data_IF_539600748396
#
_entry.id   IF_539600748396
#
_cell.length_a   1.000
_cell.length_b   1.000
_cell.length_c   1.000
_cell.angle_alpha   90.00
_cell.angle_beta   90.00
_cell.angle_gamma   90.00
#
_symmetry.space_group_name_H-M   'P 1'
#
loop_
_entity.id
_entity.type
_entity.pdbx_description
1 polymer ?
#
# COMPACT_ATOMS: atom_id res chain seq x y z
N UNK A 1 9.27 9.79 -17.79
CA UNK A 1 10.18 8.62 -17.44
C UNK A 1 8.90 7.68 -17.28
N UNK A 2 8.64 6.12 -17.41
CA UNK A 2 8.01 5.37 -17.02
C UNK A 2 8.77 4.67 -15.43
N UNK A 3 7.21 4.66 -14.64
CA UNK A 3 7.70 4.28 -13.15
C UNK A 3 6.59 3.48 -13.07
N UNK A 4 6.76 2.16 -11.85
CA UNK A 4 6.76 0.65 -11.33
C UNK A 4 6.39 1.16 -9.86
N UNK A 5 5.25 2.26 -9.38
CA UNK A 5 5.53 2.05 -7.50
C UNK A 5 4.97 0.85 -7.45
N UNK A 6 5.74 -0.27 -6.52
CA UNK A 6 5.42 -1.65 -5.65
C UNK A 6 4.52 -0.78 -4.58
N UNK A 7 3.35 -1.38 -4.85
CA UNK A 7 2.55 -1.31 -3.75
C UNK A 7 1.70 -2.75 -3.09
N UNK A 8 2.77 -3.58 -2.75
CA UNK A 8 2.93 -4.60 -1.77
C UNK A 8 2.87 -4.30 -0.74
N UNK A 9 2.55 -5.65 0.06
CA UNK A 9 2.61 -5.95 1.70
C UNK A 9 1.25 -6.08 1.98
N UNK A 10 1.73 -6.57 3.60
CA UNK A 10 0.28 -6.76 4.33
C UNK A 10 0.46 -5.39 5.62
N UNK A 11 1.59 -5.20 5.68
CA UNK A 11 1.43 -3.69 6.61
C UNK A 11 1.24 -4.34 8.21
N UNK A 12 1.39 -4.99 8.53
CA UNK A 12 0.72 -5.61 10.32
C UNK A 12 1.11 -5.24 11.14
N UNK A 13 2.68 -4.27 11.07
CA UNK A 13 3.42 -3.82 11.40
C UNK A 13 3.35 -2.27 12.38
N UNK A 14 1.99 -1.75 11.56
CA UNK A 14 1.30 -0.58 12.08
C UNK A 14 -0.07 -1.26 12.53
N UNK A 15 -0.01 -2.41 12.84
CA UNK A 15 -1.66 -2.68 13.66
C UNK A 15 -1.41 -1.53 15.08
N UNK A 16 -2.55 -1.46 14.82
CA UNK A 16 -4.30 -1.51 14.99
C UNK A 16 -4.18 -0.38 13.54
N UNK A 17 -3.42 0.21 12.35
CA UNK A 17 -4.16 1.58 11.58
C UNK A 17 -3.82 0.47 10.26
N UNK A 18 -3.17 -0.63 10.17
CA UNK A 18 -3.23 -1.50 9.23
C UNK A 18 -3.44 -3.03 9.43
N UNK A 19 -4.32 -3.39 8.49
CA UNK A 19 -4.71 -4.96 8.34
C UNK A 19 -4.31 -5.36 6.84
N UNK A 20 -5.13 -6.64 6.79
CA UNK A 20 -5.04 -7.44 5.55
C UNK A 20 -5.51 -6.62 4.11
N UNK A 21 -6.51 -6.13 4.52
CA UNK A 21 -7.22 -4.86 3.12
C UNK A 21 -6.43 -3.48 2.94
N UNK A 22 -6.21 -2.69 4.22
CA UNK A 22 -5.82 -1.76 4.18
C UNK A 22 -4.33 -1.56 5.07
N UNK A 23 -3.23 -1.93 3.79
CA UNK A 23 -1.91 -1.47 3.94
C UNK A 23 -1.14 -0.56 4.46
N UNK A 24 -0.26 -0.56 5.26
CA UNK A 24 0.63 0.18 5.71
C UNK A 24 0.40 1.96 4.92
N UNK A 25 0.40 1.85 3.50
CA UNK A 25 0.65 2.57 2.19
C UNK A 25 -0.24 4.19 2.19
N UNK A 26 -1.29 3.11 2.99
CA UNK A 26 -3.04 4.21 2.66
C UNK A 26 -3.22 4.40 4.18
N UNK A 27 -2.65 4.69 5.16
CA UNK A 27 -2.65 5.35 6.62
C UNK A 27 -2.49 6.72 5.72
N UNK A 28 -3.59 7.32 6.25
CA UNK A 28 -2.91 9.18 6.28
C UNK A 28 -2.55 10.06 7.59
N UNK A 29 -1.07 10.05 7.54
CA UNK A 29 -0.58 10.31 8.96
C UNK A 29 0.42 11.34 8.24
N UNK A 30 0.84 11.70 7.62
CA UNK A 30 1.49 13.36 6.82
C UNK A 30 0.80 13.99 6.18
N UNK A 31 1.22 15.15 7.04
CA UNK A 31 0.94 16.58 7.06
C UNK A 31 1.11 17.23 5.99
N UNK A 32 0.41 17.83 5.02
CA UNK A 32 0.79 18.71 4.02
C UNK A 32 0.59 19.93 4.45
N UNK A 33 1.69 20.76 3.49
CA UNK A 33 1.66 22.46 3.88
C UNK A 33 -0.16 23.27 4.21
N UNK A 34 -1.28 22.27 3.55
CA UNK A 34 -2.65 22.87 3.31
C UNK A 34 -2.96 22.60 4.67
N UNK A 35 -2.35 21.71 5.94
CA UNK A 35 -2.58 21.25 6.81
C UNK A 35 -3.79 19.79 6.90
N UNK A 36 -3.96 19.25 5.59
CA UNK A 36 -4.60 17.94 5.21
C UNK A 36 -3.33 16.75 5.73
N UNK A 37 -4.22 15.79 5.78
CA UNK A 37 -2.98 14.28 6.07
C UNK A 37 -3.37 13.91 4.86
N UNK A 38 -1.57 13.54 4.36
CA UNK A 38 -1.87 12.38 3.08
C UNK A 38 -1.15 11.18 3.38
N UNK A 39 -1.58 10.10 2.37
CA UNK A 39 -0.94 8.54 3.16
C UNK A 39 0.75 8.35 2.24
N UNK A 40 1.36 7.61 2.46
CA UNK A 40 2.80 7.66 1.97
C UNK A 40 2.40 7.27 0.60
N UNK A 41 1.02 6.10 -0.30
CA UNK A 41 1.04 6.13 -1.73
C UNK A 41 1.22 8.02 -2.02
N UNK A 42 -0.13 8.91 -1.68
CA UNK A 42 -0.31 9.74 -2.24
C UNK A 42 0.58 10.98 -2.03
N UNK A 43 1.22 10.80 -1.03
CA UNK A 43 2.94 11.64 -1.24
C UNK A 43 3.74 10.89 -2.09
N UNK A 44 4.55 9.95 -2.33
CA UNK A 44 5.10 9.42 -3.32
C UNK A 44 4.42 9.91 -4.81
N UNK A 45 3.04 9.69 -4.99
CA UNK A 45 2.91 9.74 -6.27
C UNK A 45 2.87 11.35 -6.49
N UNK A 46 2.83 12.51 -5.62
CA UNK A 46 2.56 13.52 -5.55
C UNK A 46 4.07 13.85 -5.99
N UNK A 47 5.08 13.78 -5.09
CA UNK A 47 6.45 13.93 -5.29
C UNK A 47 6.91 13.49 -6.74
N UNK A 48 6.59 12.25 -7.08
CA UNK A 48 6.73 12.10 -8.44
C UNK A 48 6.40 13.04 -9.95
N UNK A 49 4.93 13.59 -9.60
CA UNK A 49 4.82 14.23 -10.49
C UNK A 49 4.97 15.81 -10.22
N UNK A 50 5.71 16.16 -9.22
CA UNK A 50 6.39 17.48 -9.24
C UNK A 50 7.81 17.40 -9.72
N UNK A 51 8.03 16.50 -9.54
CA UNK A 51 9.71 16.24 -9.85
C UNK A 51 9.90 15.89 -11.76
N UNK A 52 9.08 15.31 -12.13
CA UNK A 52 8.27 15.08 -13.55
C UNK A 52 6.62 15.13 -14.14
N UNK A 53 6.08 15.89 -14.27
CA UNK A 53 4.61 15.91 -15.14
C UNK A 53 4.72 15.08 -15.70
N UNK A 54 5.40 14.21 -16.83
CA UNK A 54 4.55 13.60 -17.76
C UNK A 54 5.00 12.36 -17.18
N UNK A 55 5.68 11.68 -15.89
CA UNK A 55 5.80 11.10 -15.45
C UNK A 55 5.06 9.59 -16.07
N UNK A 56 4.94 8.71 -16.19
CA UNK A 56 4.17 7.33 -16.57
C UNK A 56 3.67 6.73 -15.57
N UNK A 57 3.09 6.53 -14.34
CA UNK A 57 3.29 6.02 -13.11
C UNK A 57 1.93 4.68 -13.19
N UNK A 58 2.84 3.61 -13.19
CA UNK A 58 2.10 2.17 -12.87
C UNK A 58 1.83 1.77 -11.53
N UNK A 59 0.74 1.43 -11.02
CA UNK A 59 0.93 0.82 -9.34
C UNK A 59 0.56 -0.67 -9.73
N UNK A 60 1.80 -1.45 -9.31
CA UNK A 60 2.01 -2.97 -9.50
C UNK A 60 1.13 -3.22 -7.76
N UNK A 61 0.08 -3.52 -7.98
CA UNK A 61 -1.00 -4.32 -6.26
C UNK A 61 -1.85 -5.28 -6.39
N UNK A 62 -2.06 -5.31 -5.33
CA UNK A 62 -3.23 -6.55 -5.34
C UNK A 62 -4.73 -6.19 -5.50
N UNK A 63 -5.42 -7.49 -6.02
CA UNK A 63 -7.01 -6.97 -6.05
C UNK A 63 -7.50 -6.53 -4.93
N UNK A 64 -6.68 -6.88 -3.52
CA UNK A 64 -7.58 -6.05 -2.16
C UNK A 64 -7.53 -4.66 -2.01
N UNK A 65 -6.24 -3.93 -2.76
CA UNK A 65 -6.14 -2.88 -2.19
C UNK A 65 -6.43 -1.87 -3.55
N UNK A 66 -7.07 -2.16 -4.65
CA UNK A 66 -7.49 -1.58 -5.83
C UNK A 66 -8.31 -0.41 -5.76
N UNK A 67 -9.85 -0.67 -4.31
CA UNK A 67 -10.72 0.25 -4.20
C UNK A 67 -9.50 1.93 -3.39
N UNK A 68 -8.51 1.51 -2.84
CA UNK A 68 -7.79 1.77 -1.60
C UNK A 68 -6.65 2.90 -3.08
N UNK A 69 -6.46 2.27 -3.65
CA UNK A 69 -5.48 3.05 -4.89
C UNK A 69 -6.59 3.83 -5.49
N UNK A 70 -7.34 3.67 -5.99
CA UNK A 70 -8.70 4.77 -6.71
C UNK A 70 -8.84 5.11 -6.18
N UNK A 71 -9.15 5.42 -4.92
CA UNK A 71 -9.74 6.16 -3.72
C UNK A 71 -9.11 7.50 -3.45
N UNK A 72 -7.67 6.60 -3.61
CA UNK A 72 -6.24 8.05 -3.20
C UNK A 72 -5.68 8.74 -4.25
N UNK A 73 -5.50 8.47 -5.47
CA UNK A 73 -5.17 8.62 -6.34
C UNK A 73 -6.02 9.42 -7.01
N UNK A 74 -5.81 10.21 -7.21
CA UNK A 74 -6.62 11.89 -8.31
C UNK A 74 -6.37 11.39 -9.48
N UNK A 75 -7.01 10.89 -10.93
CA UNK A 75 -6.20 11.07 -12.27
C UNK A 75 -6.08 10.00 -13.05
N UNK A 76 -5.33 9.51 -14.03
CA UNK A 76 -5.05 8.62 -15.07
C UNK A 76 -3.70 7.79 -14.41
N UNK A 77 -3.93 6.72 -13.36
CA UNK A 77 -2.95 5.70 -12.87
C UNK A 77 -3.27 4.67 -13.85
N UNK A 78 -1.95 4.37 -13.90
CA UNK A 78 -2.09 2.81 -14.68
C UNK A 78 -2.04 1.97 -13.15
N UNK A 79 -2.76 0.55 -13.41
CA UNK A 79 -2.66 0.36 -12.16
C UNK A 79 -2.42 -1.48 -12.85
N UNK A 80 -1.48 -2.02 -12.58
CA UNK A 80 -1.10 -3.89 -12.83
C UNK A 80 -1.50 -4.53 -11.64
N UNK A 81 -2.64 -5.17 -11.85
CA UNK A 81 -3.33 -5.94 -10.81
C UNK A 81 -2.79 -7.27 -10.65
N UNK A 82 -2.37 -7.81 -9.75
CA UNK A 82 -1.33 -9.40 -9.06
C UNK A 82 -3.03 -9.95 -8.50
N UNK A 83 -3.21 -10.99 -9.35
CA UNK A 83 -4.02 -11.89 -8.56
C UNK A 83 -4.16 -12.39 -7.54
N UNK A 84 -2.31 -12.58 -6.80
CA UNK A 84 -2.30 -13.20 -5.69
C UNK A 84 -0.93 -12.69 -5.34
N UNK A 85 -0.33 -12.81 -4.21
CA UNK A 85 1.21 -12.68 -3.45
C UNK A 85 2.22 -13.78 -4.06
N UNK A 86 2.98 -12.89 -4.94
CA UNK A 86 4.10 -13.90 -5.19
C UNK A 86 5.69 -13.32 -5.24
N UNK A 87 6.14 -12.17 -4.11
CA UNK A 87 6.80 -11.63 -4.28
C UNK A 87 7.12 -10.63 -5.12
N UNK A 88 8.18 -9.87 -5.25
CA UNK A 88 8.65 -8.81 -6.17
C UNK A 88 9.05 -9.30 -7.54
N UNK A 89 9.75 -9.63 -8.22
CA UNK A 89 10.31 -11.19 -8.76
C UNK A 89 8.68 -11.03 -9.94
N UNK A 90 7.73 -11.71 -9.70
CA UNK A 90 6.21 -12.03 -10.67
C UNK A 90 5.84 -10.63 -10.76
N UNK A 91 5.96 -9.95 -9.47
CA UNK A 91 5.24 -8.42 -9.90
C UNK A 91 5.26 -7.86 -10.75
N UNK A 92 7.08 -7.56 -10.46
CA UNK A 92 7.51 -6.74 -11.61
C UNK A 92 7.50 -7.27 -13.13
N UNK A 93 7.41 -8.35 -13.55
CA UNK A 93 7.42 -9.03 -14.59
C UNK A 93 6.02 -8.77 -15.53
N UNK A 94 4.73 -8.88 -14.31
CA UNK A 94 3.75 -8.32 -14.96
C UNK A 94 3.63 -7.13 -15.36
N UNK A 95 4.46 -6.53 -14.19
CA UNK A 95 3.99 -4.74 -14.16
C UNK A 95 4.77 -4.86 -15.51
N UNK A 96 5.82 -4.91 -15.87
CA UNK A 96 6.81 -4.95 -17.68
C UNK A 96 5.89 -5.45 -18.41
N UNK A 97 5.31 -6.52 -18.32
CA UNK A 97 4.50 -6.78 -19.71
C UNK A 97 2.90 -6.15 -19.75
N UNK A 98 2.71 -5.32 -18.64
CA UNK A 98 1.33 -4.61 -18.95
C UNK A 98 1.72 -3.62 -19.49
N UNK A 99 3.31 -2.70 -18.99
CA UNK A 99 3.21 -1.80 -19.63
C UNK A 99 3.58 -1.65 -21.13
N UNK A 100 4.34 -3.13 -21.75
CA UNK A 100 4.56 -3.23 -23.15
C UNK A 100 3.07 -3.88 -23.64
N UNK A 101 2.22 -4.38 -23.07
CA UNK A 101 1.36 -5.17 -23.74
C UNK A 101 -0.31 -4.67 -23.58
N UNK A 102 -0.11 -3.60 -22.82
CA UNK A 102 -1.84 -2.90 -22.53
C UNK A 102 -1.52 -1.35 -22.50
N UNK A 103 -0.48 -0.67 -21.84
CA UNK A 103 -0.19 0.38 -22.27
C UNK A 103 0.72 1.04 -23.39
N UNK A 104 1.29 0.10 -24.26
CA UNK A 104 1.63 0.17 -25.74
C UNK A 104 3.38 0.92 -25.58
N UNK A 105 3.80 0.64 -24.18
CA UNK A 105 5.28 1.25 -23.66
C UNK A 105 6.14 0.94 -25.12
N UNK A 106 7.14 1.43 -25.22
CA UNK A 106 8.20 0.33 -26.11
C UNK A 106 9.09 -0.07 -25.60
N UNK A 107 9.74 -2.11 -25.52
CA UNK A 107 10.13 -2.54 -24.70
C UNK A 107 11.90 -1.95 -24.78
N UNK A 108 12.29 -0.94 -26.09
CA UNK A 108 13.53 -0.34 -25.34
C UNK A 108 13.16 0.98 -24.61
N UNK A 109 12.32 1.72 -24.05
CA UNK A 109 12.15 2.53 -23.60
C UNK A 109 12.88 1.94 -21.94
N UNK A 110 12.90 2.88 -21.16
CA UNK A 110 13.53 2.31 -19.51
C UNK A 110 12.48 2.68 -18.80
N UNK A 111 12.20 1.79 -17.69
CA UNK A 111 11.75 2.15 -16.20
C UNK A 111 12.20 2.00 -15.09
N UNK A 112 12.01 3.10 -14.45
CA UNK A 112 12.44 2.63 -13.02
C UNK A 112 10.77 2.09 -12.10
N UNK A 113 11.92 1.11 -11.73
CA UNK A 113 10.88 0.39 -9.57
C UNK A 113 10.99 0.62 -8.95
N UNK A 114 10.06 1.84 -8.14
CA UNK A 114 10.54 1.83 -6.91
C UNK A 114 9.56 1.50 -5.87
N UNK A 115 9.37 1.29 -4.64
CA UNK A 115 8.72 0.96 -3.96
C UNK A 115 8.13 2.04 -3.10
N UNK A 116 6.51 2.30 -2.76
CA UNK A 116 6.09 3.04 -2.20
C UNK A 116 6.17 3.75 -0.64
N UNK A 117 6.71 3.09 -0.20
CA UNK A 117 7.17 2.84 1.36
C UNK A 117 8.45 3.46 1.90
N UNK A 118 9.24 3.93 1.20
CA UNK A 118 10.26 4.65 2.19
C UNK A 118 9.63 6.00 2.28
N UNK A 119 10.51 6.94 3.30
CA UNK A 119 10.47 8.45 3.30
C UNK A 119 11.52 9.12 3.06
N UNK A 120 11.07 9.98 1.88
CA UNK A 120 12.35 10.37 1.23
C UNK A 120 11.84 11.84 1.23
N UNK A 121 13.20 13.32 0.84
CA UNK A 121 13.09 13.88 0.43
C UNK A 121 12.45 14.48 -0.98
N UNK A 122 12.79 15.43 -2.11
CA UNK A 122 12.51 15.94 -3.14
C UNK A 122 13.82 15.35 -3.80
N UNK A 123 14.80 15.38 -3.55
CA UNK A 123 16.24 14.99 -4.70
C UNK A 123 16.11 13.07 -4.55
N UNK A 124 15.24 12.18 -3.95
CA UNK A 124 14.94 11.14 -4.24
C UNK A 124 14.30 11.14 -5.64
N UNK A 125 13.49 12.06 -6.18
CA UNK A 125 12.61 11.90 -7.69
C UNK A 125 13.34 12.35 -8.71
N UNK A 126 14.48 13.29 -8.14
CA UNK A 126 15.40 13.62 -9.33
C UNK A 126 16.36 12.27 -9.41
N UNK A 127 16.93 11.90 -8.24
CA UNK A 127 17.35 10.86 -8.90
C UNK A 127 16.85 9.76 -9.37
N UNK A 128 15.93 9.50 -9.25
CA UNK A 128 15.12 8.71 -10.08
C UNK A 128 14.92 8.90 -11.74
N UNK A 129 15.33 9.88 -12.22
CA UNK A 129 15.25 10.41 -13.34
C UNK A 129 16.45 9.81 -13.62
N UNK A 130 17.87 10.38 -13.01
CA UNK A 130 18.89 10.47 -13.32
C UNK A 130 18.86 8.60 -13.59
N UNK A 131 18.28 7.87 -12.64
CA UNK A 131 18.40 6.04 -12.78
C UNK A 131 18.19 5.94 -14.40
N UNK A 132 16.95 6.28 -14.78
CA UNK A 132 16.25 5.98 -15.81
C UNK A 132 17.09 6.71 -16.91
N UNK A 133 17.69 8.09 -17.08
CA UNK A 133 18.60 8.35 -17.93
C UNK A 133 19.78 7.33 -17.94
N UNK A 134 20.53 6.66 -17.05
CA UNK A 134 21.06 5.76 -17.29
C UNK A 134 21.38 4.81 -17.45
N UNK A 135 19.99 4.52 -17.37
CA UNK A 135 19.34 2.64 -17.98
C UNK A 135 19.34 3.22 -19.21
N UNK A 136 18.92 4.06 -19.71
CA UNK A 136 18.79 4.39 -21.25
C UNK A 136 19.93 4.16 -21.89
N UNK A 137 20.86 4.32 -21.57
CA UNK A 137 22.56 4.72 -22.16
C UNK A 137 23.16 3.37 -22.67
N UNK A 138 22.49 2.36 -22.04
CA UNK A 138 22.60 0.98 -22.25
C UNK A 138 24.03 0.13 -22.04
N UNK A 139 24.18 0.84 -20.94
CA UNK A 139 25.73 0.37 -20.56
C UNK A 139 25.97 -0.74 -19.38
N UNK A 140 24.58 -0.86 -18.75
CA UNK A 140 24.66 -1.57 -17.87
C UNK A 140 22.84 -2.35 -18.22
N UNK A 141 22.97 -4.07 -18.14
CA UNK A 141 21.48 -4.47 -17.81
C UNK A 141 20.16 -3.59 -17.09
N UNK A 142 21.25 -3.66 -15.81
CA UNK A 142 20.16 -3.15 -14.51
C UNK A 142 20.69 -2.10 -13.52
N UNK A 143 20.56 -1.12 -13.38
CA UNK A 143 20.77 -0.06 -12.41
C UNK A 143 20.22 0.46 -11.61
N UNK A 144 20.87 0.51 -10.35
CA UNK A 144 20.35 0.00 -8.81
C UNK A 144 20.55 2.04 -8.05
N UNK A 145 19.50 1.87 -7.15
CA UNK A 145 19.70 3.11 -6.75
C UNK A 145 20.68 2.52 -5.53
N UNK A 146 21.91 3.06 -4.70
CA UNK A 146 22.36 2.48 -3.60
C UNK A 146 22.66 4.06 -2.78
N UNK A 147 22.09 3.20 -1.73
CA UNK A 147 21.69 4.23 -0.64
C UNK A 147 22.73 4.32 0.11
N UNK A 148 23.63 5.34 1.25
CA UNK A 148 24.28 5.71 2.31
C UNK A 148 23.75 5.20 3.27
N UNK A 149 24.70 3.73 3.80
CA UNK A 149 24.69 3.79 4.89
C UNK A 149 24.60 4.09 6.27
N UNK A 150 24.19 4.28 7.33
CA UNK A 150 23.99 4.49 8.60
C UNK A 150 24.11 3.59 9.88
N UNK A 151 24.47 2.39 9.81
CA UNK A 151 24.37 1.72 10.84
C UNK A 151 24.61 0.53 9.78
N UNK A 152 25.14 -0.76 10.21
CA UNK A 152 25.03 -2.21 10.15
C UNK A 152 23.72 -2.63 10.12
N UNK A 153 22.98 -2.88 8.81
CA UNK A 153 21.64 -3.46 9.15
C UNK A 153 21.95 -5.16 8.66
N UNK A 154 20.70 -5.63 9.23
CA UNK A 154 20.55 -6.92 8.55
C UNK A 154 18.96 -6.93 8.01
N UNK A 155 18.60 -5.75 7.24
CA UNK A 155 17.53 -5.81 7.05
C UNK A 155 17.25 -5.58 5.40
N UNK A 156 18.62 -5.32 5.14
CA UNK A 156 18.51 -4.85 3.91
C UNK A 156 20.01 -5.79 3.15
N UNK A 157 19.92 -5.28 1.18
CA UNK A 157 20.76 -5.80 0.76
C UNK A 157 21.74 -4.79 0.84
N UNK A 158 23.16 -5.41 0.40
CA UNK A 158 24.25 -4.68 0.52
C UNK A 158 24.67 -4.86 -0.94
N UNK A 159 25.09 -3.14 -1.92
CA UNK A 159 25.64 -3.19 -3.05
C UNK A 159 27.30 -3.32 -3.27
N UNK A 160 28.34 -3.94 -3.23
CA UNK A 160 29.25 -3.54 -3.03
C UNK A 160 29.77 -2.80 -4.82
N UNK A 161 30.15 -1.00 -4.76
CA UNK A 161 30.86 -0.59 -6.15
C UNK A 161 32.33 -1.14 -6.36
N UNK A 162 32.59 -0.72 -7.65
CA UNK A 162 34.10 -0.96 -7.75
C UNK A 162 35.09 0.39 -7.20
N UNK A 163 34.28 1.31 -7.57
CA UNK A 163 34.49 2.37 -7.58
C UNK A 163 33.74 3.43 -6.80
N UNK A 164 33.87 4.96 -5.69
CA UNK A 164 33.02 5.55 -5.09
C UNK A 164 32.58 6.81 -6.01
N UNK A 165 32.84 6.39 -6.97
CA UNK A 165 32.35 7.51 -8.16
C UNK A 165 30.66 7.61 -7.85
N UNK A 166 30.00 8.79 -8.30
CA UNK A 166 28.48 8.97 -8.28
C UNK A 166 27.95 7.99 -8.84
N UNK A 167 28.55 7.46 -10.47
CA UNK A 167 27.72 5.94 -11.03
C UNK A 167 29.12 5.07 -10.86
N UNK A 168 28.86 3.56 -10.89
CA UNK A 168 30.06 2.53 -10.54
C UNK A 168 29.43 1.64 -11.18
N UNK A 169 30.23 0.56 -11.83
CA UNK A 169 29.98 -0.51 -11.68
C UNK A 169 29.75 -1.66 -10.44
N UNK A 170 29.01 -2.79 -10.46
CA UNK A 170 28.60 -2.99 -9.01
C UNK A 170 29.66 -4.66 -9.06
N UNK A 171 30.62 -4.85 -8.35
CA UNK A 171 31.47 -5.60 -7.72
C UNK A 171 30.73 -6.85 -7.76
N UNK A 172 29.74 -6.70 -6.26
CA UNK A 172 29.06 -7.80 -5.77
C UNK A 172 27.96 -7.31 -5.29
N UNK A 173 26.69 -8.16 -5.14
CA UNK A 173 25.61 -7.72 -4.15
C UNK A 173 25.45 -9.02 -3.30
N UNK A 174 25.00 -8.52 -1.78
CA UNK A 174 24.78 -9.70 -1.35
C UNK A 174 23.32 -9.07 -0.16
N UNK A 175 22.42 -10.32 -0.01
CA UNK A 175 21.27 -9.70 0.27
C UNK A 175 21.48 -10.48 1.73
N UNK A 176 20.79 -9.47 2.60
CA UNK A 176 20.31 -9.42 4.37
C UNK A 176 21.84 -10.53 4.95
N UNK A 177 22.95 -9.55 5.05
CA UNK A 177 23.99 -10.37 5.61
C UNK A 177 23.93 -9.99 7.37
N UNK A 178 24.54 -10.72 7.70
CA UNK A 178 24.44 -10.78 9.30
C UNK A 178 25.33 -9.02 9.95
N UNK A 179 24.97 -8.56 11.17
CA UNK A 179 25.29 -7.39 11.43
C UNK A 179 27.33 -6.98 11.09
N UNK A 180 27.83 -8.34 11.50
CA UNK A 180 29.46 -7.98 11.29
C UNK A 180 29.80 -8.44 9.95
N UNK A 181 29.53 -8.94 9.01
CA UNK A 181 29.34 -9.31 7.56
C UNK A 181 28.80 -7.54 6.62
N UNK A 182 27.71 -7.21 7.32
CA UNK A 182 27.18 -5.48 7.18
C UNK A 182 28.09 -4.65 7.37
N UNK A 183 28.85 -4.94 8.66
CA UNK A 183 29.72 -3.47 8.80
C UNK A 183 31.11 -3.85 8.15
N UNK A 184 31.75 -4.73 7.67
CA UNK A 184 32.67 -5.20 6.87
C UNK A 184 32.13 -4.67 5.42
N UNK A 185 31.25 -4.85 5.16
CA UNK A 185 31.01 -4.21 3.31
C UNK A 185 30.59 -2.35 4.07
N UNK A 186 29.97 -2.17 4.95
CA UNK A 186 30.43 -0.84 5.08
C UNK A 186 31.41 -0.06 4.86
N UNK A 187 32.71 -0.72 5.60
CA UNK A 187 34.10 -0.62 5.79
C UNK A 187 34.42 -0.29 4.47
N UNK A 188 34.47 -1.27 3.43
CA UNK A 188 34.68 -1.34 2.13
C UNK A 188 33.79 -0.11 1.37
N UNK A 189 32.90 0.51 1.75
CA UNK A 189 32.22 1.35 0.85
C UNK A 189 31.05 0.95 -0.12
N UNK A 190 30.18 -0.20 0.25
CA UNK A 190 29.07 -0.66 0.46
C UNK A 190 27.75 0.26 0.66
N UNK A 191 27.21 0.25 -0.16
CA UNK A 191 25.87 1.05 -0.06
C UNK A 191 24.52 -0.03 0.06
N UNK A 192 23.11 0.38 0.78
CA UNK A 192 21.94 -0.04 0.99
C UNK A 192 21.28 -0.22 -0.15
N UNK A 193 20.79 -1.51 -0.81
CA UNK A 193 20.15 -1.84 -2.02
C UNK A 193 18.81 -1.31 -1.33
N UNK A 194 18.10 0.09 -2.22
CA UNK A 194 16.83 0.94 -1.49
C UNK A 194 15.26 -0.28 -2.43
N UNK A 195 15.56 -1.18 -3.22
CA UNK A 195 14.90 -1.95 -3.14
C UNK A 195 14.13 -0.82 -5.41
N UNK A 196 14.96 0.11 -5.82
CA UNK A 196 15.09 0.81 -6.73
C UNK A 196 15.84 0.31 -7.57
N UNK A 197 15.20 0.31 -8.88
CA UNK A 197 15.87 -0.54 -10.37
C UNK A 197 15.72 0.26 -11.64
N UNK A 198 16.16 0.15 -12.73
CA UNK A 198 15.80 1.08 -13.49
C UNK A 198 16.66 0.16 -14.78
N UNK A 199 16.11 -0.44 -15.88
CA UNK A 199 16.16 -1.25 -16.85
C UNK A 199 15.50 -1.05 -18.21
N UNK A 200 15.87 -1.03 -19.28
CA UNK A 200 15.24 -1.49 -20.43
C UNK A 200 14.22 -2.84 -20.51
N UNK A 201 12.59 -2.10 -20.96
CA UNK A 201 11.74 -3.42 -20.33
C UNK A 201 11.82 -4.86 -20.65
N UNK A 202 13.03 -4.54 -22.20
CA UNK A 202 13.14 -6.10 -22.83
C UNK A 202 13.78 -6.44 -21.75
N UNK A 203 14.86 -6.41 -21.01
CA UNK A 203 15.42 -6.99 -20.51
C UNK A 203 14.70 -7.80 -19.05
N UNK A 204 13.67 -7.38 -18.36
CA UNK A 204 12.86 -7.96 -17.57
C UNK A 204 12.09 -9.10 -18.16
N UNK A 205 11.20 -8.42 -19.42
CA UNK A 205 10.92 -9.35 -20.42
C UNK A 205 11.52 -10.76 -20.77
N UNK A 206 12.56 -10.63 -20.79
CA UNK A 206 13.65 -11.74 -21.13
C UNK A 206 13.97 -12.40 -19.87
N UNK A 207 14.20 -12.13 -18.83
CA UNK A 207 14.25 -12.64 -17.94
C UNK A 207 12.91 -13.91 -17.38
N UNK A 208 11.58 -12.85 -17.12
CA UNK A 208 10.65 -13.54 -17.11
C UNK A 208 10.31 -14.63 -18.15
N UNK A 209 10.79 -14.61 -19.23
CA UNK A 209 10.80 -15.63 -20.53
C UNK A 209 11.73 -16.45 -20.03
N UNK A 210 12.90 -16.18 -19.52
CA UNK A 210 13.92 -17.17 -18.98
C UNK A 210 13.30 -18.46 -18.02
N UNK A 211 13.06 -17.13 -17.03
CA UNK A 211 12.83 -17.54 -15.50
C UNK A 211 11.66 -18.66 -15.41
N UNK A 212 10.32 -18.44 -16.19
CA UNK A 212 9.09 -18.39 -15.99
C UNK A 212 8.35 -19.22 -17.44
N UNK A 213 9.39 -19.49 -18.57
CA UNK A 213 9.09 -19.70 -19.84
C UNK A 213 7.76 -19.08 -20.68
N UNK A 214 7.47 -17.43 -20.05
CA UNK A 214 6.81 -16.60 -20.87
C UNK A 214 6.81 -15.58 -20.37
N UNK A 215 6.30 -14.23 -21.42
CA UNK A 215 6.54 -12.94 -20.70
C UNK A 215 5.46 -11.85 -21.41
N UNK A 216 4.69 -12.63 -21.87
CA UNK A 216 3.51 -11.64 -22.07
C UNK A 216 2.07 -11.53 -21.01
N UNK A 217 1.56 -10.59 -21.00
CA UNK A 217 0.54 -9.94 -20.08
C UNK A 217 -0.47 -11.31 -19.89
N UNK A 218 -1.16 -11.59 -20.77
CA UNK A 218 -2.15 -12.34 -20.46
C UNK A 218 -1.70 -13.58 -19.99
N UNK A 219 -0.84 -14.29 -20.68
CA UNK A 219 -0.29 -15.90 -19.76
C UNK A 219 0.83 -15.38 -18.54
N UNK A 220 0.99 -14.35 -18.02
CA UNK A 220 1.50 -14.08 -16.93
C UNK A 220 0.23 -14.28 -15.89
N UNK A 221 -0.72 -13.34 -16.29
CA UNK A 221 -1.76 -13.34 -15.46
C UNK A 221 -2.43 -14.63 -15.25
N UNK A 222 -2.79 -15.19 -16.20
CA UNK A 222 -3.33 -16.57 -16.22
C UNK A 222 -2.73 -17.64 -15.35
N UNK A 223 -1.27 -17.34 -15.60
CA UNK A 223 -0.73 -18.72 -14.52
C UNK A 223 -0.04 -18.38 -13.92
N UNK A 224 -0.74 -16.53 -12.93
CA UNK A 224 0.22 -16.36 -11.84
C UNK A 224 0.28 -16.93 -10.37
N UNK A 225 -0.77 -17.54 -10.35
CA UNK A 225 -0.92 -18.17 -9.02
C UNK A 225 -0.28 -19.68 -9.22
N UNK A 226 0.25 -20.42 -10.06
CA UNK A 226 1.57 -21.29 -10.23
C UNK A 226 3.05 -21.08 -10.25
N UNK A 227 3.38 -19.46 -10.02
CA UNK A 227 4.35 -18.71 -9.94
C UNK A 227 5.01 -19.19 -9.00
N UNK A 228 6.50 -19.14 -8.80
CA UNK A 228 7.28 -19.51 -7.61
C UNK A 228 6.95 -17.88 -7.14
N UNK A 229 6.87 -18.12 -5.89
CA UNK A 229 7.50 -16.82 -5.02
C UNK A 229 9.04 -16.46 -4.28
N UNK A 230 9.28 -14.92 -4.85
CA UNK A 230 10.86 -15.07 -5.30
C UNK A 230 10.74 -13.51 -5.34
N UNK A 231 11.75 -12.91 -4.58
CA UNK A 231 12.16 -11.77 -4.34
C UNK A 231 13.00 -11.26 -6.06
N UNK A 232 13.00 -9.83 -6.43
CA UNK A 232 13.49 -9.59 -7.77
C UNK A 232 15.41 -9.39 -7.84
N UNK A 233 15.59 -9.07 -6.56
CA UNK A 233 16.98 -9.41 -5.76
C UNK A 233 17.77 -10.65 -6.06
N UNK A 234 16.56 -11.94 -5.81
CA UNK A 234 17.27 -13.39 -5.44
C UNK A 234 17.04 -13.94 -7.09
N UNK A 235 15.90 -13.36 -7.49
CA UNK A 235 15.78 -13.81 -9.19
C UNK A 235 16.79 -13.16 -10.56
N UNK A 236 17.18 -11.91 -9.67
CA UNK A 236 17.36 -11.28 -11.41
C UNK A 236 19.25 -10.77 -10.18
N UNK A 237 19.04 -9.62 -9.55
CA UNK A 237 20.13 -8.98 -9.23
C UNK A 237 21.36 -9.70 -8.76
N UNK A 238 21.39 -10.65 -7.55
CA UNK A 238 21.97 -11.33 -7.66
C UNK A 238 23.14 -12.62 -8.56
N UNK A 239 22.13 -12.55 -9.50
CA UNK A 239 22.81 -13.50 -11.25
C UNK A 239 23.19 -12.45 -12.10
N UNK A 240 22.85 -11.10 -12.12
CA UNK A 240 23.25 -10.00 -13.04
C UNK A 240 24.73 -9.75 -12.72
N UNK A 241 25.14 -9.76 -14.02
CA UNK A 241 26.98 -9.55 -14.13
C UNK A 241 27.32 -8.04 -14.91
N UNK A 242 26.29 -7.36 -15.37
CA UNK A 242 26.43 -5.79 -15.75
C UNK A 242 25.01 -5.16 -14.84
N UNK A 243 25.39 -4.53 -13.69
CA UNK A 243 25.25 -4.06 -13.07
C UNK A 243 25.99 -2.67 -12.73
N UNK A 244 25.00 -1.45 -12.77
CA UNK A 244 25.72 -0.24 -11.97
C UNK A 244 24.39 0.31 -11.11
N UNK A 245 25.52 1.13 -10.23
CA UNK A 245 24.98 1.62 -9.19
C UNK A 245 24.95 3.28 -9.07
N UNK A 246 24.13 4.13 -9.10
CA UNK A 246 24.04 5.81 -8.69
C UNK A 246 23.81 5.64 -7.69
N UNK A 247 25.06 6.19 -6.75
CA UNK A 247 25.20 6.49 -5.42
C UNK A 247 23.91 7.86 -4.80
N UNK A 248 22.77 7.58 -3.82
CA UNK A 248 22.43 8.68 -3.32
C UNK A 248 22.35 8.57 -1.92
N UNK A 249 22.52 9.92 -1.67
CA UNK A 249 23.28 10.60 0.26
C UNK A 249 22.08 11.53 0.52
N UNK A 250 20.59 11.23 0.04
CA UNK A 250 19.87 11.94 0.81
C UNK A 250 18.83 11.42 1.55
N UNK A 251 18.01 12.03 2.12
CA UNK A 251 17.30 11.56 2.86
C UNK A 251 16.47 10.48 3.11
N UNK A 252 16.38 9.22 3.47
CA UNK A 252 15.71 7.65 3.40
C UNK A 252 15.64 7.20 4.44
N UNK A 253 14.27 6.50 4.60
CA UNK A 253 13.81 5.86 6.01
C UNK A 253 12.96 4.99 5.69
N UNK A 254 13.11 3.64 5.86
CA UNK A 254 11.83 2.94 5.89
C UNK A 254 10.83 2.87 6.79
N UNK A 255 9.69 3.33 6.58
CA UNK A 255 8.67 3.23 7.25
C UNK A 255 7.84 1.75 7.72
N UNK A 256 8.78 0.93 8.18
CA UNK A 256 8.32 -0.52 8.71
C UNK A 256 7.83 -0.68 9.64
N UNK A 257 8.14 0.09 10.68
CA UNK A 257 7.25 -0.23 12.26
C UNK A 257 7.11 1.59 12.54
N UNK A 258 6.43 1.47 14.36
CA UNK A 258 6.23 2.41 14.63
C UNK A 258 7.12 3.57 15.21
N UNK A 259 7.84 3.04 15.44
CA UNK A 259 9.81 3.88 15.71
C UNK A 259 9.77 4.53 14.57
N UNK A 260 9.98 3.67 13.13
CA UNK A 260 10.74 4.41 12.30
C UNK A 260 9.05 5.26 11.56
N UNK A 261 8.06 5.51 12.29
CA UNK A 261 7.22 5.96 11.61
C UNK A 261 6.85 7.50 12.31
N UNK A 262 7.44 6.88 13.55
CA UNK A 262 7.16 8.41 14.68
C UNK A 262 8.26 9.36 14.36
N UNK A 263 9.03 8.91 14.02
CA UNK A 263 10.37 9.45 13.70
C UNK A 263 10.05 10.84 12.23
N UNK A 264 9.46 10.33 11.73
CA UNK A 264 8.91 10.92 10.04
C UNK A 264 7.40 11.30 10.39
N UNK A 265 6.84 11.86 11.83
CA UNK A 265 5.76 12.31 11.67
C UNK A 265 5.71 13.64 11.98
N UNK A 266 5.30 14.53 11.77
CA UNK A 266 5.64 15.18 11.86
C UNK A 266 4.86 16.51 13.21
N UNK A 267 4.17 15.88 13.62
CA UNK A 267 3.55 16.05 15.18
C UNK A 267 3.37 14.94 15.95
N UNK A 268 3.23 14.51 17.19
CA UNK A 268 3.23 13.80 18.74
C UNK A 268 1.80 13.97 18.63
N UNK A 269 0.78 14.02 17.63
CA UNK A 269 -0.59 13.81 17.75
C UNK A 269 -0.95 13.87 16.79
N UNK A 270 -1.94 13.03 16.20
CA UNK A 270 -2.29 12.55 15.36
C UNK A 270 -4.26 12.22 15.53
N UNK A 271 -5.42 12.86 15.20
CA UNK A 271 -6.65 12.73 15.45
C UNK A 271 -6.68 13.22 17.30
N UNK A 272 -7.87 12.59 17.78
CA UNK A 272 -8.21 13.46 19.30
C UNK A 272 -7.46 12.87 20.58
N UNK A 273 -6.25 13.55 20.44
CA UNK A 273 -5.63 12.86 21.63
C UNK A 273 -5.38 13.97 22.21
N UNK A 274 -4.72 13.97 23.52
CA UNK A 274 -3.92 14.98 24.69
C UNK A 274 -2.86 14.45 25.06
N UNK A 275 -1.74 15.36 25.15
CA UNK A 275 -0.33 14.52 26.15
C UNK A 275 0.22 15.58 27.04
N UNK A 276 -0.07 14.72 28.53
CA UNK A 276 0.39 15.87 29.36
C UNK A 276 1.83 16.50 29.25
N UNK A 277 2.37 17.06 29.99
CA UNK A 277 3.38 18.10 29.80
C UNK A 277 4.59 16.87 30.64
N UNK A 278 4.11 15.79 31.42
CA UNK A 278 4.70 14.70 31.64
C UNK A 278 5.52 13.45 31.09
N UNK A 279 4.67 13.90 29.61
CA UNK A 279 5.13 12.36 28.74
C UNK A 279 6.32 13.41 27.82
N UNK A 280 7.31 12.81 27.40
CA UNK A 280 8.49 12.23 26.99
C UNK A 280 8.85 11.48 25.64
N UNK A 281 8.51 12.18 24.34
CA UNK A 281 8.97 10.95 23.22
C UNK A 281 7.63 10.14 22.82
N UNK A 282 6.33 10.48 23.49
CA UNK A 282 5.11 10.15 22.99
C UNK A 282 4.50 10.10 21.89
N UNK A 283 3.87 9.76 20.94
CA UNK A 283 3.07 9.85 20.12
C UNK A 283 1.70 8.78 19.81
N UNK A 284 0.56 9.64 19.46
CA UNK A 284 -1.09 9.21 19.77
C UNK A 284 -1.44 9.32 18.21
N UNK A 285 -1.73 8.14 17.60
CA UNK A 285 -2.21 8.49 16.13
C UNK A 285 -3.82 7.53 17.00
N UNK A 286 -4.48 8.59 16.96
CA UNK A 286 -6.13 7.69 16.88
C UNK A 286 -6.98 8.48 15.95
N UNK A 287 -7.72 7.24 15.59
CA UNK A 287 -8.67 7.26 14.33
C UNK A 287 -9.86 7.65 14.93
N UNK A 288 -10.02 6.83 16.01
CA UNK A 288 -11.55 6.90 16.83
C UNK A 288 -12.13 8.17 17.50
N UNK A 289 -13.50 8.18 17.75
CA UNK A 289 -13.86 9.20 17.90
C UNK A 289 -13.74 9.37 19.55
N UNK A 290 -13.45 8.79 20.05
CA UNK A 290 -12.81 8.39 21.99
C UNK A 290 -11.56 9.01 22.23
N UNK A 291 -11.97 10.43 23.04
CA UNK A 291 -10.44 11.14 23.23
C UNK A 291 -8.99 10.15 23.45
N UNK A 292 -8.11 10.24 23.48
CA UNK A 292 -7.00 9.48 24.28
C UNK A 292 -5.95 10.63 25.27
N UNK A 293 -6.17 10.31 26.44
CA UNK A 293 -4.99 11.20 27.18
C UNK A 293 -4.16 10.65 27.62
N UNK A 294 -2.72 11.04 27.45
CA UNK A 294 -1.39 9.98 28.07
C UNK A 294 -0.79 10.84 29.15
N UNK A 295 -0.31 10.49 30.15
CA UNK A 295 0.85 11.18 31.20
C UNK A 295 1.73 10.35 31.68
N UNK A 296 2.72 11.03 32.34
CA UNK A 296 4.03 10.33 32.58
C UNK A 296 4.41 9.26 31.84
N UNK A 297 4.44 9.13 30.44
CA UNK A 297 4.73 8.29 29.85
C UNK A 297 5.77 8.62 28.82
N UNK A 298 6.81 7.84 28.83
CA UNK A 298 8.34 7.97 28.18
C UNK A 298 8.58 6.94 26.98
N UNK A 299 8.81 7.50 25.63
CA UNK A 299 9.37 7.20 24.70
C UNK A 299 8.07 5.63 24.19
N UNK A 300 6.77 5.76 23.82
CA UNK A 300 5.54 5.03 23.61
C UNK A 300 4.83 5.64 22.56
N UNK A 301 4.10 4.75 21.84
CA UNK A 301 3.46 4.89 20.89
C UNK A 301 2.22 4.49 21.07
N UNK A 302 0.99 5.25 20.94
CA UNK A 302 0.01 5.08 21.14
C UNK A 302 -0.96 5.39 20.11
N UNK A 303 -1.34 4.06 19.67
CA UNK A 303 -2.08 3.95 18.47
C UNK A 303 -3.91 3.64 18.82
N UNK A 304 -5.33 3.96 18.12
CA UNK A 304 -6.52 3.43 18.35
C UNK A 304 -6.98 3.98 17.04
N UNK A 305 -7.83 2.74 16.62
CA UNK A 305 -8.13 2.09 15.74
C UNK A 305 -10.21 1.56 15.89
N UNK A 306 -11.04 1.24 15.31
CA UNK A 306 -12.06 -0.07 15.34
C UNK A 306 -11.21 -1.26 14.96
N UNK A 307 -10.01 -1.41 14.55
CA UNK A 307 -9.45 -2.89 14.33
C UNK A 307 -9.22 -2.75 16.29
N UNK A 308 -8.45 -1.72 17.03
CA UNK A 308 -7.93 -2.40 18.22
C UNK A 308 -7.38 -0.88 18.52
N UNK A 309 -6.57 -0.98 20.12
CA UNK A 309 -5.78 -0.25 20.61
C UNK A 309 -3.96 -0.79 21.00
N UNK A 310 -3.19 -0.47 20.26
CA UNK A 310 -1.85 -0.55 20.66
C UNK A 310 -1.00 0.42 21.71
N UNK A 311 -1.00 0.16 22.93
CA UNK A 311 0.18 0.64 23.64
C UNK A 311 1.37 0.33 24.05
N UNK A 312 2.74 0.76 23.06
CA UNK A 312 3.94 0.09 23.17
C UNK A 312 5.11 1.01 23.16
N UNK A 313 6.31 0.25 23.90
CA UNK A 313 7.39 1.22 23.93
C UNK A 313 7.95 1.06 22.09
N UNK A 314 8.60 2.17 21.58
CA UNK A 314 8.69 2.58 20.45
C UNK A 314 9.33 1.18 19.79
N UNK A 315 10.81 0.82 20.57
CA UNK A 315 11.71 0.21 20.45
C UNK A 315 11.05 -1.52 19.80
N UNK A 316 10.60 -1.85 21.08
CA UNK A 316 9.14 -3.11 21.02
C UNK A 316 8.71 -3.26 19.82
N UNK A 317 7.75 -2.17 19.49
CA UNK A 317 6.97 -1.85 18.31
C UNK A 317 7.41 -2.69 16.84
N UNK A 318 9.01 -3.43 16.76
CA UNK A 318 9.31 -3.30 16.05
C UNK A 318 9.00 -4.62 15.69
N UNK A 319 8.99 -6.03 17.07
CA UNK A 319 8.60 -6.71 17.28
C UNK A 319 6.74 -7.71 17.67
N UNK A 320 6.15 -6.47 17.27
CA UNK A 320 4.34 -6.93 17.47
C UNK A 320 3.67 -8.11 16.69
N UNK A 321 4.75 -8.39 15.15
CA UNK A 321 3.71 -9.36 14.14
C UNK A 321 3.32 -10.77 14.41
N UNK A 322 4.30 -11.11 15.53
CA UNK A 322 3.72 -12.43 15.85
C UNK A 322 2.59 -12.44 17.06
N UNK A 323 2.19 -11.75 17.83
CA UNK A 323 1.10 -11.12 18.54
C UNK A 323 -0.15 -10.73 17.85
N UNK A 324 0.14 -9.71 17.15
CA UNK A 324 -0.44 -9.06 16.06
C UNK A 324 -1.57 -10.55 14.72
N UNK A 325 -0.30 -11.52 14.18
CA UNK A 325 -0.85 -12.04 13.59
C UNK A 325 -1.82 -13.44 14.46
N UNK A 326 -1.57 -13.92 15.55
CA UNK A 326 -2.35 -14.26 16.56
C UNK A 326 -4.18 -13.48 17.12
N UNK A 327 -4.30 -12.21 16.48
CA UNK A 327 -5.68 -11.95 16.56
C UNK A 327 -6.33 -11.91 15.58
N UNK A 328 -7.38 -13.06 16.20
CA UNK A 328 -8.61 -13.10 15.04
C UNK A 328 -9.62 -12.60 15.12
N UNK A 329 -9.34 -11.25 14.22
CA UNK A 329 -10.70 -10.62 14.04
C UNK A 329 -11.22 -10.18 12.85
N UNK A 330 -12.22 -9.70 12.80
CA UNK A 330 -12.89 -9.25 11.76
C UNK A 330 -12.54 -7.97 11.14
N UNK A 331 -12.32 -7.48 10.24
CA UNK A 331 -12.01 -6.22 9.41
C UNK A 331 -12.82 -5.23 10.47
N UNK A 332 -12.82 -4.32 10.56
CA UNK A 332 -13.69 -3.34 11.31
C UNK A 332 -13.71 -2.01 10.40
N UNK A 333 -12.47 -1.40 9.18
CA UNK A 333 -13.12 -0.50 8.41
C UNK A 333 -12.18 -1.30 7.28
N UNK A 334 -12.95 -0.69 6.36
CA UNK A 334 -12.39 -1.04 4.60
C UNK A 334 -13.15 -0.05 3.43
N UNK A 335 -11.88 0.59 2.79
CA UNK A 335 -12.30 1.26 1.64
C UNK A 335 -12.79 0.50 0.62
N UNK A 336 -13.87 0.74 -0.32
CA UNK A 336 -14.33 0.00 -1.23
C UNK A 336 -14.19 0.90 -2.98
N UNK A 337 -14.50 0.44 -3.53
CA UNK A 337 -14.82 1.45 -4.70
C UNK A 337 -15.85 2.33 -4.80
N UNK A 338 -17.09 2.06 -4.16
CA UNK A 338 -18.26 3.10 -4.13
C UNK A 338 -17.98 3.98 -2.78
N UNK A 339 -16.80 3.80 -2.32
CA UNK A 339 -17.10 4.74 -0.86
C UNK A 339 -16.16 3.36 0.34
N UNK A 340 -16.83 3.74 1.52
CA UNK A 340 -16.42 3.07 2.65
C UNK A 340 -17.21 2.08 3.61
N UNK A 341 -16.93 1.31 4.80
CA UNK A 341 -17.28 0.96 6.05
C UNK A 341 -16.46 0.93 7.02
N UNK A 342 -17.69 1.07 8.39
CA UNK A 342 -16.81 0.82 9.53
C UNK A 342 -17.70 0.30 10.19
N UNK A 343 -17.74 -0.89 10.65
CA UNK A 343 -18.13 -1.79 11.57
C UNK A 343 -18.17 -1.48 12.96
N UNK A 344 -19.40 -0.60 13.64
CA UNK A 344 -19.48 -0.02 14.89
C UNK A 344 -19.61 -1.23 15.92
N UNK A 345 -20.53 -2.23 15.89
CA UNK A 345 -20.81 -3.02 16.94
C UNK A 345 -20.89 -4.65 16.26
N UNK A 346 -20.20 -5.31 17.15
CA UNK A 346 -20.67 -6.96 16.69
C UNK A 346 -21.04 -7.49 17.92
N UNK A 347 -22.18 -8.53 17.70
CA UNK A 347 -22.84 -9.45 19.39
C UNK A 347 -23.42 -10.46 18.06
N UNK A 348 -23.66 -11.55 18.81
CA UNK A 348 -23.90 -12.66 18.87
C UNK A 348 -25.49 -12.70 18.00
N UNK A 349 -25.30 -12.83 16.36
CA UNK A 349 -26.26 -12.81 15.68
C UNK A 349 -26.81 -11.08 15.29
N UNK A 350 -25.78 -10.48 15.44
CA UNK A 350 -25.84 -8.91 14.91
C UNK A 350 -24.79 -8.40 14.19
N UNK A 351 -24.80 -7.31 13.52
CA UNK A 351 -23.27 -6.33 13.15
C UNK A 351 -24.27 -4.99 12.81
N UNK A 352 -23.62 -3.85 13.29
CA UNK A 352 -23.66 -2.75 13.06
C UNK A 352 -23.08 -1.95 11.98
N UNK A 353 -23.02 -1.68 10.96
CA UNK A 353 -21.80 -0.94 10.21
C UNK A 353 -22.60 0.86 9.90
N UNK A 354 -21.49 1.41 9.66
CA UNK A 354 -21.69 2.77 9.02
C UNK A 354 -21.22 3.08 7.87
N UNK A 355 -22.26 3.33 6.45
CA UNK A 355 -21.09 3.23 5.36
C UNK A 355 -21.58 4.68 4.69
N UNK A 356 -20.69 5.05 4.02
CA UNK A 356 -20.47 6.21 3.40
C UNK A 356 -19.97 5.86 1.90
N UNK A 357 -20.72 5.93 1.21
CA UNK A 357 -21.45 6.60 -0.52
C UNK A 357 -20.63 7.34 -1.24
N UNK A 358 -19.82 7.88 -1.91
CA UNK A 358 -19.22 8.52 -2.72
C UNK A 358 -20.54 8.91 -4.43
N UNK A 359 -20.70 10.53 -4.26
CA UNK A 359 -21.67 11.11 -4.91
C UNK A 359 -21.10 10.21 -6.49
N UNK A 360 -22.23 9.92 -7.17
CA UNK A 360 -22.37 8.90 -8.18
C UNK A 360 -22.33 7.38 -8.19
N UNK A 361 -21.42 7.11 -6.92
CA UNK A 361 -21.47 5.38 -7.04
C UNK A 361 -22.53 4.70 -6.30
N UNK A 362 -22.46 3.68 -6.45
CA UNK A 362 -23.19 2.53 -6.18
C UNK A 362 -22.51 1.22 -5.21
N UNK A 363 -23.14 0.63 -4.57
CA UNK A 363 -22.55 -0.73 -3.63
C UNK A 363 -23.36 -1.92 -5.06
N UNK A 364 -22.54 -3.05 -5.23
CA UNK A 364 -22.77 -3.83 -5.86
C UNK A 364 -24.51 -4.57 -5.99
N UNK A 365 -25.28 -4.85 -6.96
CA UNK A 365 -26.53 -5.42 -6.76
C UNK A 365 -26.46 -7.03 -6.44
N UNK A 366 -26.90 -7.40 -5.03
CA UNK A 366 -26.21 -8.47 -4.20
C UNK A 366 -27.35 -8.69 -3.80
N UNK A 367 -27.75 -10.14 -2.82
CA UNK A 367 -28.22 -10.36 -1.95
C UNK A 367 -27.41 -11.04 -0.86
N UNK A 368 -28.24 -11.77 0.51
CA UNK A 368 -27.83 -12.36 1.64
C UNK A 368 -28.81 -13.76 1.68
N UNK A 369 -28.51 -14.50 2.53
CA UNK A 369 -28.92 -15.76 2.30
C UNK A 369 -29.36 -15.48 3.87
N UNK A 370 -28.38 -15.80 4.75
CA UNK A 370 -28.35 -16.19 6.10
C UNK A 370 -28.21 -14.38 7.25
N UNK A 371 -29.00 -13.74 6.23
CA UNK A 371 -29.20 -12.63 6.91
C UNK A 371 -30.42 -11.45 6.46
N UNK A 372 -30.61 -10.28 7.39
CA UNK A 372 -31.98 -9.66 6.97
C UNK A 372 -30.80 -7.99 7.25
N UNK A 373 -31.63 -7.07 6.90
CA UNK A 373 -30.77 -5.97 6.93
C UNK A 373 -31.80 -5.02 7.07
N UNK A 374 -31.17 -3.95 7.67
CA UNK A 374 -32.17 -2.68 8.17
C UNK A 374 -31.12 -1.58 7.59
N UNK A 375 -31.66 -0.79 6.75
CA UNK A 375 -30.64 0.64 6.46
C UNK A 375 -31.35 1.89 6.63
N UNK A 376 -30.54 2.53 8.00
CA UNK A 376 -31.37 4.16 8.26
C UNK A 376 -30.12 5.34 7.35
N UNK A 377 -31.00 5.92 6.63
CA UNK A 377 -30.02 6.69 5.91
C UNK A 377 -29.81 7.96 7.13
N UNK A 378 -28.83 8.66 6.60
CA UNK A 378 -28.48 9.89 7.91
C UNK A 378 -28.12 10.53 7.24
N UNK A 379 -27.35 11.21 6.08
CA UNK A 379 -27.40 11.88 5.38
C UNK A 379 -27.45 11.93 3.81
N UNK A 380 -27.04 12.93 3.26
CA UNK A 380 -27.06 12.62 1.37
C UNK A 380 -28.64 12.13 1.17
N UNK A 381 -28.36 12.04 0.02
CA UNK A 381 -29.71 12.11 -0.58
C UNK A 381 -29.31 10.84 -2.20
N UNK A 382 -30.04 9.53 -2.16
CA UNK A 382 -29.97 8.33 -3.36
C UNK A 382 -31.00 7.97 -3.82
N UNK A 383 -31.02 6.30 -3.95
CA UNK A 383 -31.86 5.65 -4.92
C UNK A 383 -31.33 4.25 -4.58
N UNK A 384 -32.49 3.84 -4.00
CA UNK A 384 -32.27 2.19 -3.45
C UNK A 384 -33.09 1.36 -4.83
N UNK A 385 -32.83 0.41 -5.00
CA UNK A 385 -33.04 -1.36 -6.06
C UNK A 385 -33.21 -1.84 -5.19
N UNK A 386 -34.54 -2.60 -4.86
CA UNK A 386 -34.79 -3.46 -3.75
C UNK A 386 -35.51 -4.73 -4.75
N UNK A 387 -35.04 -5.55 -5.43
CA UNK A 387 -36.32 -6.81 -6.50
C UNK A 387 -36.28 -5.88 -7.75
N UNK A 388 -35.48 -5.01 -7.94
CA UNK A 388 -35.60 -4.19 -9.26
C UNK A 388 -36.73 -2.81 -9.50
N UNK A 389 -37.15 -2.92 -7.93
CA UNK A 389 -38.42 -1.78 -8.00
C UNK A 389 -36.99 -0.59 -7.11
N UNK A 390 -37.52 0.69 -7.69
CA UNK A 390 -36.66 2.08 -7.56
C UNK A 390 -37.43 2.80 -6.61
N UNK A 391 -36.51 3.67 -5.47
CA UNK A 391 -36.75 4.25 -4.67
C UNK A 391 -36.17 5.15 -4.48
N UNK A 392 -36.22 6.60 -4.08
CA UNK A 392 -35.44 7.63 -3.80
C UNK A 392 -35.35 7.59 -2.77
N UNK A 393 -34.30 7.49 -1.62
CA UNK A 393 -34.24 8.06 -0.54
C UNK A 393 -33.60 9.00 0.18
N UNK A 394 -33.41 9.88 1.25
CA UNK A 394 -33.37 11.13 2.15
C UNK A 394 -32.88 10.40 3.55
N UNK A 395 -32.55 11.52 4.19
CA UNK A 395 -32.23 11.41 5.89
C UNK A 395 -33.84 11.33 6.58
N UNK A 396 -33.70 9.83 7.20
CA UNK A 396 -34.65 9.46 8.44
C UNK A 396 -35.31 8.40 7.33
N UNK A 397 -35.02 8.05 6.36
CA UNK A 397 -35.88 6.58 5.49
C UNK A 397 -35.16 5.66 5.97
N UNK A 398 -36.05 3.99 5.69
CA UNK A 398 -35.82 3.25 6.95
C UNK A 398 -36.24 2.17 5.20
N UNK A 399 -35.04 1.15 5.33
CA UNK A 399 -34.97 0.63 4.39
C UNK A 399 -35.29 -1.18 4.86
N UNK A 400 -36.13 -2.14 4.77
CA UNK A 400 -36.23 -3.13 5.36
C UNK A 400 -35.85 -4.26 3.92
N UNK A 401 -34.76 -4.80 4.72
CA UNK A 401 -34.33 -5.89 3.15
C UNK A 401 -34.51 -7.71 4.28
N UNK A 402 -35.59 -8.21 3.15
CA UNK A 402 -34.99 -9.31 4.25
C UNK A 402 -33.34 -10.62 3.24
N UNK A 403 -33.71 -11.22 3.70
CA UNK A 403 -32.60 -12.48 3.19
C UNK A 403 -33.31 -13.08 2.07
N UNK A 404 -32.71 -12.76 0.94
CA UNK A 404 -32.79 -13.56 -0.55
C UNK A 404 -33.27 -12.21 -1.31
N UNK A 405 -33.84 -10.95 -0.96
CA UNK A 405 -34.18 -9.88 -1.51
C UNK A 405 -32.60 -9.50 -1.95
N UNK A 406 -32.49 -9.29 -3.21
CA UNK A 406 -31.58 -8.41 -3.98
C UNK A 406 -31.88 -6.66 -3.86
N UNK A 407 -30.52 -6.07 -3.84
CA UNK A 407 -30.44 -4.94 -3.39
C UNK A 407 -29.34 -3.97 -3.58
N UNK A 408 -29.39 -2.77 -3.83
CA UNK A 408 -28.41 -1.84 -3.70
C UNK A 408 -28.89 -0.68 -3.28
N UNK A 409 -27.56 0.56 -3.28
CA UNK A 409 -28.06 1.88 -2.98
C UNK A 409 -27.09 2.53 -4.16
N UNK A 410 -27.39 4.00 -4.59
CA UNK A 410 -26.63 4.22 -5.32
C UNK A 410 -26.59 5.99 -4.72
N UNK A 411 -25.30 6.58 -4.78
CA UNK A 411 -25.20 7.82 -4.12
C UNK A 411 -25.47 8.72 -5.29
N UNK A 412 -26.39 9.78 -4.75
CA UNK A 412 -26.75 10.96 -5.94
C UNK A 412 -25.38 12.05 -5.36
N UNK A 413 -25.70 12.04 -3.69
CA UNK A 413 -24.86 13.16 -3.05
C UNK A 413 -23.88 12.37 -2.37
N UNK A 414 -22.66 12.78 -1.46
CA UNK A 414 -22.35 11.73 -0.58
C UNK A 414 -23.62 11.32 0.35
N UNK A 415 -23.55 10.09 0.71
CA UNK A 415 -24.58 9.01 1.30
C UNK A 415 -24.38 8.86 2.60
N UNK A 416 -24.38 9.04 3.61
CA UNK A 416 -24.37 8.06 4.83
C UNK A 416 -25.64 7.33 5.25
N UNK A 417 -25.27 5.90 5.74
CA UNK A 417 -26.53 4.96 6.42
C UNK A 417 -25.73 4.48 7.49
N UNK A 418 -26.61 3.81 8.28
CA UNK A 418 -26.09 2.62 9.25
C UNK A 418 -26.84 1.72 8.91
N UNK A 419 -26.16 0.19 8.62
CA UNK A 419 -26.60 -0.78 8.07
C UNK A 419 -26.41 -1.71 10.01
N UNK A 420 -27.84 -2.26 9.64
CA UNK A 420 -27.70 -3.21 10.94
C UNK A 420 -28.23 -4.68 10.52
N UNK A 421 -27.76 -5.50 9.78
CA UNK A 421 -27.46 -7.41 9.96
C UNK A 421 -27.79 -7.70 10.82
N UNK A 422 -28.56 -8.71 10.74
CA UNK A 422 -29.40 -9.41 11.74
C UNK A 422 -29.29 -10.49 10.87
N UNK A 423 -28.39 -11.82 11.68
CA UNK A 423 -28.55 -13.12 11.18
C UNK A 423 -27.57 -14.27 11.96
N UNK A 424 -27.54 -15.55 11.95
CA UNK A 424 -26.80 -16.18 12.62
C UNK A 424 -25.09 -16.26 12.29
N UNK A 425 -24.60 -16.23 11.13
CA UNK A 425 -23.70 -16.33 10.65
C UNK A 425 -23.52 -14.84 9.43
N UNK A 426 -23.18 -13.80 9.88
CA UNK A 426 -22.53 -12.81 9.53
C UNK A 426 -20.96 -12.71 9.02
N UNK A 427 -21.22 -13.02 7.75
CA UNK A 427 -19.92 -13.49 7.08
C UNK A 427 -19.83 -12.51 5.57
N UNK A 428 -18.73 -12.06 4.56
CA UNK A 428 -18.13 -11.92 3.59
C UNK A 428 -19.04 -12.46 2.47
N UNK A 429 -18.84 -13.80 2.93
CA UNK A 429 -19.43 -15.18 1.81
C UNK A 429 -20.50 -15.39 1.73
N UNK A 430 -21.61 -14.51 2.69
CA UNK A 430 -22.68 -14.94 2.18
C UNK A 430 -23.44 -13.45 1.34
N UNK A 431 -22.65 -13.67 0.17
CA UNK A 431 -22.81 -12.21 -0.77
C UNK A 431 -23.00 -12.67 -1.80
N UNK A 432 -23.97 -12.98 -2.24
CA UNK A 432 -24.41 -13.09 -4.05
C UNK A 432 -24.44 -11.72 -4.81
N UNK A 433 -23.94 -11.51 -5.87
CA UNK A 433 -24.12 -10.42 -6.95
C UNK A 433 -24.71 -10.78 -7.79
N UNK A 434 -25.08 -9.77 -9.08
CA UNK A 434 -25.91 -10.07 -9.43
C UNK A 434 -25.84 -8.46 -10.43
N UNK A 435 -26.09 -8.81 -11.84
CA UNK A 435 -26.08 -7.84 -12.84
C UNK A 435 -27.05 -6.31 -12.39
N UNK A 436 -26.48 -5.65 -12.51
CA UNK A 436 -27.58 -3.98 -12.50
C UNK A 436 -28.86 -4.07 -13.30
N UNK A 437 -29.56 -4.17 -12.35
CA UNK A 437 -31.12 -3.84 -12.97
C UNK A 437 -31.63 -3.06 -14.27
#
# INVERSE_FOLDING_TARGET
MNIILLSGGSGKRLWPLSNDIRSKQFIRIFKKADGEYESMVQRVYRQILQADPDARVTVATSKSQLSSIFNQLQGEVMVSVEPCRRDTFPAIALASAYLVDKAGVSPEESVVVCPVDPYVDDSYFVALKDLAAQADKGEANLVLMGIEPTYPSEKYGYILPVSNTPIADVRAFKEKPNAIVAQEYIDQGALWNGGVFAYKLRYVLEKARQIIGFCDYQRLFDGYSDLKKISFDYAVVEKEERIQVCRYSGQWKDLGTWNTLTEAMGEAVVGKGILADTCSGVHIVNETDIPVLAMGLKDVVISASADGILVCDKQQSSYIKPYVDGIEQQVMVADKSWGSYRVMNVESGSMTIKVTLKPGHSMNYHSHQERDEVWVVISGVGETIVDGERRDVAPGDVILLKANQRHTVRAITELKLIEVQLGRDITVSDKQKYPMP
#
